data_IF_766809229517
#
_entry.id   IF_766809229517
#
_cell.length_a   1.000
_cell.length_b   1.000
_cell.length_c   1.000
_cell.angle_alpha   90.00
_cell.angle_beta   90.00
_cell.angle_gamma   90.00
#
_symmetry.space_group_name_H-M   'P 1'
#
loop_
_entity.id
_entity.type
_entity.pdbx_description
1 polymer ?
#
# COMPACT_ATOMS: atom_id res chain seq x y z
N UNK A 1 10.07 -14.93 0.94
CA UNK A 1 10.50 -13.98 -0.26
C UNK A 1 10.32 -15.34 -1.51
N UNK A 2 9.51 -14.60 -2.51
CA UNK A 2 9.00 -15.19 -4.15
C UNK A 2 10.51 -15.42 -4.65
N UNK A 3 10.37 -16.39 -5.41
CA UNK A 3 11.48 -16.92 -6.33
C UNK A 3 11.76 -15.76 -7.17
N UNK A 4 10.87 -14.36 -7.78
CA UNK A 4 10.94 -13.37 -8.37
C UNK A 4 11.75 -12.30 -8.00
N UNK A 5 11.60 -12.24 -6.48
CA UNK A 5 12.19 -11.28 -5.25
C UNK A 5 13.67 -11.75 -5.91
N UNK A 6 13.49 -12.92 -4.87
CA UNK A 6 15.03 -13.09 -4.89
C UNK A 6 16.42 -13.27 -5.95
N UNK A 7 15.60 -13.77 -7.25
CA UNK A 7 16.14 -13.50 -8.88
C UNK A 7 16.27 -12.28 -8.86
N UNK A 8 15.77 -10.95 -8.84
CA UNK A 8 15.96 -9.69 -8.20
C UNK A 8 16.88 -9.21 -7.57
N UNK A 9 16.76 -9.49 -6.16
CA UNK A 9 17.81 -9.47 -5.55
C UNK A 9 19.10 -9.75 -6.28
N UNK A 10 19.14 -10.93 -6.69
CA UNK A 10 20.35 -11.91 -7.52
C UNK A 10 21.09 -10.65 -8.51
N UNK A 11 20.30 -10.31 -9.18
CA UNK A 11 20.58 -9.30 -10.34
C UNK A 11 21.18 -8.14 -10.24
N UNK A 12 20.62 -7.57 -8.68
CA UNK A 12 21.49 -6.18 -8.07
C UNK A 12 22.16 -6.49 -7.78
N UNK A 13 23.17 -7.68 -6.58
CA UNK A 13 24.03 -7.76 -6.50
C UNK A 13 25.32 -8.17 -7.11
N UNK A 14 24.67 -9.65 -8.13
CA UNK A 14 25.52 -10.42 -8.58
C UNK A 14 25.73 -9.38 -10.27
N UNK A 15 26.67 -10.14 -11.08
CA UNK A 15 26.67 -10.12 -12.55
C UNK A 15 27.47 -10.94 -12.91
N UNK A 16 26.65 -11.95 -14.13
CA UNK A 16 27.13 -12.97 -14.66
C UNK A 16 28.12 -12.62 -16.19
N UNK A 17 29.39 -13.16 -16.05
CA UNK A 17 30.28 -12.63 -17.05
C UNK A 17 30.82 -14.22 -17.46
N UNK A 18 31.55 -14.06 -18.78
CA UNK A 18 31.63 -15.19 -19.52
C UNK A 18 32.83 -15.41 -19.29
N UNK A 19 33.62 -15.21 -18.14
CA UNK A 19 34.91 -15.23 -17.52
C UNK A 19 34.72 -16.12 -16.15
N UNK A 20 35.55 -17.17 -15.57
CA UNK A 20 35.72 -17.90 -14.34
C UNK A 20 36.17 -16.66 -13.31
N UNK A 21 35.61 -16.76 -11.91
CA UNK A 21 33.87 -17.35 -11.29
C UNK A 21 32.86 -16.59 -12.70
N UNK A 22 32.08 -17.17 -13.38
CA UNK A 22 31.56 -16.82 -13.88
C UNK A 22 30.16 -15.45 -13.09
N UNK A 23 30.26 -15.65 -11.96
CA UNK A 23 29.61 -14.70 -11.03
C UNK A 23 30.65 -14.23 -10.35
N UNK A 24 30.48 -12.52 -10.81
CA UNK A 24 31.27 -11.48 -9.84
C UNK A 24 29.95 -10.69 -9.02
N UNK A 25 30.40 -10.15 -7.94
CA UNK A 25 30.59 -9.03 -7.74
C UNK A 25 29.98 -8.03 -8.51
N UNK A 26 28.67 -7.27 -8.59
CA UNK A 26 28.69 -6.40 -9.48
C UNK A 26 29.56 -5.28 -9.12
N UNK A 27 30.62 -4.73 -10.47
CA UNK A 27 31.82 -4.06 -10.43
C UNK A 27 30.60 -2.51 -9.57
N UNK A 28 30.04 -2.08 -10.04
CA UNK A 28 29.21 -0.27 -9.84
C UNK A 28 28.75 -0.83 -8.18
N UNK A 29 28.80 -1.77 -7.66
CA UNK A 29 27.97 -2.15 -6.41
C UNK A 29 28.16 -0.94 -5.19
N UNK A 30 29.48 -0.85 -5.12
CA UNK A 30 29.89 0.50 -4.04
C UNK A 30 29.47 1.30 -4.14
N UNK A 31 29.43 2.16 -5.57
CA UNK A 31 28.60 3.68 -6.14
C UNK A 31 27.03 3.12 -5.99
N UNK A 32 26.72 2.36 -6.10
CA UNK A 32 24.73 2.36 -5.67
C UNK A 32 24.72 2.30 -4.73
N UNK A 33 25.13 1.71 -3.50
CA UNK A 33 25.13 1.96 -2.17
C UNK A 33 25.18 2.91 -1.83
N UNK A 34 26.32 3.60 -2.26
CA UNK A 34 26.85 5.44 -1.95
C UNK A 34 25.36 6.26 -2.67
N UNK A 35 25.06 6.20 -3.74
CA UNK A 35 23.93 6.57 -4.34
C UNK A 35 22.66 6.50 -3.47
N UNK A 36 22.51 5.26 -2.90
CA UNK A 36 21.26 5.14 -1.74
C UNK A 36 21.07 6.00 -0.68
N UNK A 37 22.91 5.86 -0.05
CA UNK A 37 23.08 6.49 1.31
C UNK A 37 22.76 8.48 1.27
N UNK A 38 22.68 8.45 -0.16
CA UNK A 38 22.93 10.27 -0.87
C UNK A 38 21.52 10.33 -0.88
N UNK A 39 20.41 9.59 -1.13
CA UNK A 39 19.24 9.67 -1.60
C UNK A 39 18.44 8.94 -0.40
N UNK A 40 17.66 10.37 -0.22
CA UNK A 40 16.89 9.85 1.77
C UNK A 40 15.68 8.84 1.52
N UNK A 41 14.83 8.85 0.38
CA UNK A 41 13.91 8.13 -0.12
C UNK A 41 14.24 6.78 -0.20
N UNK A 42 15.61 6.27 -0.37
CA UNK A 42 15.97 5.01 -0.63
C UNK A 42 16.55 4.57 0.21
N UNK A 43 17.20 5.26 0.91
CA UNK A 43 17.74 4.76 2.63
C UNK A 43 16.79 5.02 3.73
N UNK A 44 15.48 5.62 3.37
CA UNK A 44 14.69 5.40 4.39
C UNK A 44 13.69 3.69 3.91
N UNK A 45 13.81 3.60 3.38
CA UNK A 45 13.23 2.14 2.71
C UNK A 45 14.79 0.90 3.22
N UNK A 46 15.73 1.24 3.83
CA UNK A 46 16.87 0.27 4.36
C UNK A 46 16.64 0.39 5.73
N UNK A 47 16.21 1.85 6.51
CA UNK A 47 15.71 1.57 7.72
C UNK A 47 14.62 0.89 8.12
N UNK A 48 13.46 1.07 7.00
CA UNK A 48 12.32 0.04 7.54
C UNK A 48 13.26 -1.75 7.71
N UNK A 49 13.86 -2.37 6.84
CA UNK A 49 14.50 -3.43 7.03
C UNK A 49 15.18 -3.48 8.01
N UNK A 50 16.08 -2.50 8.37
CA UNK A 50 17.10 -2.51 9.49
C UNK A 50 16.41 -2.36 10.84
N UNK A 51 15.39 -1.99 11.28
CA UNK A 51 14.18 -2.06 12.50
C UNK A 51 13.86 -3.51 12.69
N UNK A 52 13.27 -4.09 11.81
CA UNK A 52 12.75 -5.40 12.08
C UNK A 52 13.97 -6.16 12.06
N UNK A 53 15.24 -6.03 11.45
CA UNK A 53 16.01 -7.25 11.95
C UNK A 53 16.77 -7.00 12.88
N UNK A 54 17.37 -5.84 13.70
CA UNK A 54 17.74 -5.45 15.02
C UNK A 54 16.48 -5.74 16.24
N UNK A 55 15.61 -5.64 16.15
CA UNK A 55 14.12 -6.12 17.05
C UNK A 55 14.80 -8.03 17.65
N UNK A 56 15.11 -8.57 15.92
CA UNK A 56 15.69 -9.94 16.75
C UNK A 56 16.79 -9.90 17.85
N UNK A 57 17.56 -8.70 18.53
CA UNK A 57 18.17 -9.13 19.33
C UNK A 57 17.79 -9.21 20.79
N UNK A 58 16.54 -8.70 20.69
CA UNK A 58 15.59 -9.27 22.04
C UNK A 58 14.51 -10.03 21.77
N UNK A 59 14.78 -10.64 20.67
CA UNK A 59 13.18 -11.85 20.42
C UNK A 59 14.06 -13.25 20.63
N UNK A 60 12.81 -13.83 21.59
CA UNK A 60 12.93 -15.56 22.27
C UNK A 60 12.44 -15.84 20.89
N UNK A 61 11.56 -15.92 20.25
CA UNK A 61 11.44 -16.92 19.24
C UNK A 61 12.18 -16.60 17.72
N UNK A 62 13.34 -17.00 17.46
CA UNK A 62 14.29 -16.54 16.63
C UNK A 62 13.46 -17.36 15.44
N UNK A 63 13.07 -18.30 15.02
CA UNK A 63 12.21 -18.48 14.07
C UNK A 63 11.10 -17.55 13.30
N UNK A 64 10.69 -17.43 13.82
CA UNK A 64 9.50 -15.66 13.38
C UNK A 64 10.01 -14.50 13.28
N UNK A 65 11.60 -14.29 13.80
CA UNK A 65 12.35 -13.77 13.74
C UNK A 65 12.85 -13.60 12.32
N UNK A 66 13.12 -14.31 12.33
CA UNK A 66 13.92 -15.26 10.50
C UNK A 66 12.89 -15.10 9.53
N UNK A 67 11.30 -15.57 9.64
CA UNK A 67 10.27 -15.04 8.85
C UNK A 67 10.28 -13.41 8.75
N UNK A 68 9.97 -13.10 9.92
CA UNK A 68 9.62 -11.85 9.01
C UNK A 68 10.76 -10.69 8.48
N UNK A 69 12.18 -11.17 9.06
CA UNK A 69 13.56 -10.58 8.39
C UNK A 69 13.11 -10.56 6.97
N UNK A 70 13.08 -12.09 6.94
CA UNK A 70 13.14 -12.94 5.25
C UNK A 70 12.00 -11.88 4.43
N UNK A 71 10.86 -11.74 5.27
CA UNK A 71 9.73 -10.79 4.18
C UNK A 71 10.18 -9.78 4.44
N UNK A 72 10.94 -8.93 5.18
CA UNK A 72 11.84 -7.67 4.65
C UNK A 72 12.83 -7.43 3.73
N UNK A 73 13.50 -8.70 3.61
CA UNK A 73 14.49 -8.23 2.61
C UNK A 73 14.21 -7.68 1.51
N UNK A 74 13.15 -7.64 0.92
CA UNK A 74 12.77 -7.07 -0.60
C UNK A 74 13.11 -5.04 -0.03
N UNK A 75 13.10 -4.50 0.98
CA UNK A 75 13.26 -3.36 1.57
C UNK A 75 15.16 -3.08 0.97
N UNK A 76 15.58 -4.15 1.42
CA UNK A 76 17.18 -3.68 1.39
C UNK A 76 17.56 -4.58 0.10
N UNK A 77 16.99 -4.77 -0.66
CA UNK A 77 17.78 -5.19 -2.36
C UNK A 77 16.78 -4.43 -3.11
N UNK A 78 15.86 -3.92 -2.72
CA UNK A 78 15.13 -3.13 -4.33
C UNK A 78 15.39 -1.75 -4.22
N UNK A 79 16.01 -1.31 -3.82
CA UNK A 79 16.33 0.24 -3.54
C UNK A 79 17.70 0.01 -4.62
N UNK A 80 18.77 -1.13 -4.35
CA UNK A 80 19.80 -1.88 -5.46
C UNK A 80 19.31 -1.88 -7.02
N UNK A 81 17.94 -2.91 -7.07
CA UNK A 81 17.33 -2.78 -8.48
C UNK A 81 17.31 -1.71 -9.32
N UNK A 82 16.17 -0.84 -8.33
CA UNK A 82 15.98 0.52 -8.91
C UNK A 82 17.30 1.29 -9.19
N UNK A 83 18.59 1.12 -8.66
CA UNK A 83 19.39 2.00 -9.17
C UNK A 83 20.03 1.14 -10.46
N UNK A 84 20.15 -0.34 -10.75
CA UNK A 84 20.27 -0.79 -11.21
C UNK A 84 19.72 -0.78 -12.87
N UNK A 85 18.47 -0.35 -12.93
CA UNK A 85 18.12 -0.03 -14.26
C UNK A 85 18.43 0.77 -14.71
N UNK A 86 18.82 0.81 -15.93
CA UNK A 86 18.99 2.16 -16.76
C UNK A 86 17.46 2.83 -16.73
N UNK A 87 17.32 4.31 -16.82
CA UNK A 87 16.37 5.30 -16.40
C UNK A 87 15.46 4.59 -17.21
N UNK A 88 14.37 4.19 -16.92
CA UNK A 88 12.98 3.75 -17.54
C UNK A 88 12.54 5.04 -17.95
N UNK A 89 12.19 5.09 -18.99
CA UNK A 89 11.22 5.73 -19.90
C UNK A 89 9.79 5.63 -19.60
N UNK A 90 9.00 7.04 -19.29
CA UNK A 90 7.23 6.77 -19.39
C UNK A 90 6.81 5.93 -20.24
N UNK A 91 7.28 6.15 -21.33
CA UNK A 91 6.61 4.70 -22.26
C UNK A 91 7.04 3.40 -21.59
N UNK A 92 7.89 3.24 -21.71
CA UNK A 92 7.84 1.73 -20.86
C UNK A 92 7.42 0.94 -19.46
N UNK A 93 7.21 2.69 -18.55
CA UNK A 93 6.68 2.77 -17.20
C UNK A 93 4.92 2.18 -18.00
N UNK A 94 4.43 2.74 -18.78
CA UNK A 94 3.43 3.06 -19.21
C UNK A 94 2.93 1.27 -19.90
N UNK A 95 3.89 0.79 -20.28
CA UNK A 95 3.52 -0.08 -20.67
C UNK A 95 3.65 -1.08 -20.13
N UNK A 96 4.70 -1.27 -19.37
CA UNK A 96 4.56 -2.41 -17.68
C UNK A 96 3.17 -2.18 -16.97
N UNK A 97 2.57 -0.94 -16.97
CA UNK A 97 1.13 -0.69 -16.24
C UNK A 97 -0.10 -1.05 -17.54
N UNK A 98 0.04 -1.10 -18.24
CA UNK A 98 -1.15 -1.70 -18.92
C UNK A 98 -0.82 -3.05 -19.44
N UNK A 99 0.02 -4.12 -19.09
CA UNK A 99 -0.12 -5.25 -18.78
C UNK A 99 -0.49 -5.51 -17.29
N UNK A 100 0.01 -5.16 -16.33
CA UNK A 100 -0.41 -5.22 -15.05
C UNK A 100 -2.07 -4.72 -14.92
N UNK A 101 -2.37 -3.33 -15.99
CA UNK A 101 -3.83 -3.53 -15.93
C UNK A 101 -4.82 -4.34 -16.35
N UNK A 102 -4.06 -4.92 -17.79
CA UNK A 102 -5.32 -5.94 -18.15
C UNK A 102 -5.31 -7.42 -17.30
N UNK A 103 -4.33 -7.87 -16.76
CA UNK A 103 -4.29 -8.70 -15.46
C UNK A 103 -5.35 -8.76 -14.33
N UNK A 104 -5.96 -6.97 -14.07
CA UNK A 104 -6.53 -6.57 -12.76
C UNK A 104 -7.70 -6.47 -14.08
N UNK A 105 -8.36 -6.45 -14.77
CA UNK A 105 -9.42 -6.12 -15.40
C UNK A 105 -10.50 -7.91 -15.84
N UNK A 106 -8.98 -8.52 -16.50
CA UNK A 106 -9.34 -9.97 -16.67
C UNK A 106 -9.93 -10.70 -14.88
N UNK A 107 -8.99 -10.75 -13.97
CA UNK A 107 -9.24 -11.22 -12.91
C UNK A 107 -10.37 -10.72 -11.78
N UNK A 108 -10.48 -9.09 -11.99
CA UNK A 108 -11.74 -8.16 -11.66
C UNK A 108 -12.89 -8.81 -12.54
N UNK A 109 -13.05 -8.80 -13.69
CA UNK A 109 -14.16 -9.23 -14.33
C UNK A 109 -14.16 -10.80 -14.12
N UNK A 110 -13.59 -11.43 -13.35
CA UNK A 110 -13.64 -13.19 -13.45
C UNK A 110 -14.43 -12.71 -11.59
N UNK A 111 -14.15 -12.09 -10.87
CA UNK A 111 -14.30 -11.79 -9.82
C UNK A 111 -15.73 -11.37 -9.53
N UNK A 112 -16.21 -10.56 -10.72
CA UNK A 112 -17.87 -9.62 -11.03
C UNK A 112 -18.74 -10.79 -11.37
N UNK A 113 -18.04 -11.60 -11.98
CA UNK A 113 -18.71 -13.12 -13.01
C UNK A 113 -19.00 -13.79 -11.72
N UNK A 114 -18.93 -14.12 -11.17
CA UNK A 114 -18.67 -14.51 -10.10
C UNK A 114 -19.11 -14.20 -8.65
N UNK A 115 -19.48 -13.11 -8.70
CA UNK A 115 -20.54 -11.54 -7.70
C UNK A 115 -21.59 -11.36 -8.44
N UNK A 116 -22.38 -11.52 -9.89
CA UNK A 116 -23.14 -11.70 -10.04
C UNK A 116 -23.71 -12.80 -10.51
N UNK A 117 -23.16 -13.96 -10.93
CA UNK A 117 -23.61 -15.20 -11.22
C UNK A 117 -24.29 -16.21 -9.55
N UNK A 118 -23.66 -15.60 -8.41
CA UNK A 118 -24.40 -15.75 -7.29
C UNK A 118 -24.47 -14.04 -6.37
N UNK A 119 -25.61 -13.82 -6.72
CA UNK A 119 -26.12 -12.41 -6.50
C UNK A 119 -26.12 -12.41 -5.20
N UNK A 120 -27.41 -13.41 -4.94
CA UNK A 120 -28.10 -13.46 -3.57
C UNK A 120 -27.28 -13.62 -2.32
N UNK A 121 -26.36 -15.14 -2.27
CA UNK A 121 -25.38 -15.56 -1.89
C UNK A 121 -24.48 -14.18 -1.32
N UNK A 122 -23.50 -13.72 -2.43
CA UNK A 122 -22.89 -12.79 -1.99
C UNK A 122 -23.31 -11.64 -0.88
N UNK A 123 -24.30 -10.94 -1.20
CA UNK A 123 -25.52 -10.05 -0.86
C UNK A 123 -25.37 -10.34 0.92
N UNK A 124 -25.71 -11.94 0.89
CA UNK A 124 -26.26 -12.30 2.34
C UNK A 124 -24.56 -12.74 2.74
N UNK A 125 -23.52 -12.47 2.51
CA UNK A 125 -22.49 -12.75 2.96
C UNK A 125 -21.22 -11.00 3.08
N UNK A 126 -22.00 -10.48 2.24
CA UNK A 126 -21.35 -9.34 2.81
C UNK A 126 -22.18 -8.25 3.68
N UNK A 127 -23.39 -8.70 3.94
CA UNK A 127 -24.12 -8.35 5.34
C UNK A 127 -23.96 -8.91 6.24
N UNK A 128 -22.78 -9.81 6.32
CA UNK A 128 -22.41 -10.76 7.55
C UNK A 128 -20.86 -9.90 7.59
N UNK A 129 -20.12 -8.99 6.88
CA UNK A 129 -19.31 -8.36 6.81
C UNK A 129 -18.04 -9.14 5.75
N UNK A 130 -18.19 -10.01 5.88
CA UNK A 130 -17.33 -11.16 4.51
C UNK A 130 -17.32 -10.21 3.29
N UNK A 131 -16.27 -11.03 2.18
CA UNK A 131 -15.63 -10.10 1.39
C UNK A 131 -16.10 -10.86 0.04
N UNK A 132 -16.07 -10.33 -1.45
CA UNK A 132 -16.37 -11.54 -2.48
C UNK A 132 -14.84 -11.64 -2.67
N UNK A 133 -14.96 -13.22 -3.63
CA UNK A 133 -13.91 -13.84 -3.75
C UNK A 133 -12.78 -13.05 -4.23
N UNK A 134 -11.84 -13.10 -4.37
CA UNK A 134 -10.90 -12.40 -5.37
C UNK A 134 -9.52 -13.38 -5.60
N UNK A 135 -8.92 -13.17 -6.70
CA UNK A 135 -7.26 -13.81 -6.77
C UNK A 135 -6.52 -14.09 -5.68
N UNK A 136 -6.50 -13.07 -4.87
CA UNK A 136 -5.43 -12.99 -4.22
C UNK A 136 -6.09 -12.41 -2.37
N UNK A 137 -5.57 -11.74 -1.44
CA UNK A 137 -6.51 -11.07 -0.73
C UNK A 137 -7.46 -9.87 -1.14
N UNK A 138 -8.64 -9.83 -0.86
CA UNK A 138 -9.21 -8.77 -1.36
C UNK A 138 -9.25 -7.43 -1.20
N UNK A 139 -8.50 -6.86 -0.27
CA UNK A 139 -8.08 -5.86 0.17
C UNK A 139 -6.35 -5.41 -0.35
N UNK A 140 -5.97 -6.09 -0.94
CA UNK A 140 -4.86 -6.36 -1.70
C UNK A 140 -5.08 -5.28 -3.21
N UNK A 141 -5.78 -6.68 -3.58
CA UNK A 141 -6.37 -6.49 -4.67
C UNK A 141 -6.85 -5.32 -5.24
N UNK A 142 -7.76 -5.22 -4.42
CA UNK A 142 -8.99 -3.76 -4.57
C UNK A 142 -7.95 -2.38 -4.47
N UNK A 143 -7.09 -2.44 -3.53
CA UNK A 143 -5.97 -1.43 -3.48
C UNK A 143 -4.89 -1.19 -4.62
N UNK A 144 -4.69 -2.53 -5.47
CA UNK A 144 -3.73 -2.41 -6.64
C UNK A 144 -4.65 -1.93 -7.74
N UNK A 145 -5.99 -2.01 -7.83
CA UNK A 145 -7.40 -0.94 -8.23
C UNK A 145 -7.05 0.15 -8.55
N UNK A 146 -7.20 0.75 -7.33
CA UNK A 146 -6.61 1.79 -7.12
C UNK A 146 -5.64 2.98 -7.37
N UNK A 147 -4.20 1.96 -7.35
CA UNK A 147 -3.29 3.03 -7.43
C UNK A 147 -3.27 2.66 -9.37
N UNK A 148 -3.79 1.58 -9.81
CA UNK A 148 -3.63 1.66 -11.19
C UNK A 148 -4.75 2.73 -11.84
N UNK A 149 -5.85 2.81 -10.92
CA UNK A 149 -6.88 3.91 -11.67
C UNK A 149 -6.06 5.38 -11.97
N UNK A 150 -5.85 5.58 -10.32
CA UNK A 150 -4.67 6.89 -10.70
C UNK A 150 -4.04 7.09 -11.69
N UNK A 151 -3.10 6.18 -12.44
CA UNK A 151 -2.40 6.20 -13.13
C UNK A 151 -2.76 6.50 -14.46
N UNK A 152 -3.79 5.85 -14.80
CA UNK A 152 -4.21 5.98 -15.88
C UNK A 152 -5.13 7.11 -15.98
N UNK A 153 -5.92 7.46 -14.77
CA UNK A 153 -6.79 9.06 -15.30
C UNK A 153 -5.75 9.68 -15.35
N UNK A 154 -4.48 9.69 -14.39
CA UNK A 154 -3.33 11.21 -14.81
C UNK A 154 -3.05 11.10 -15.96
N UNK A 155 -2.58 9.64 -16.72
CA UNK A 155 -2.35 9.50 -18.13
C UNK A 155 -2.97 10.05 -18.82
N UNK A 156 -4.14 10.27 -18.66
CA UNK A 156 -5.40 10.50 -19.39
C UNK A 156 -5.50 11.99 -20.06
N UNK A 157 -5.07 12.45 -18.55
CA UNK A 157 -5.03 14.16 -17.91
C UNK A 157 -4.19 14.55 -18.84
N UNK A 158 -3.05 13.90 -18.48
CA UNK A 158 -1.46 14.97 -18.71
C UNK A 158 -0.81 14.77 -20.04
N UNK A 159 -1.88 13.95 -20.58
CA UNK A 159 -1.17 13.66 -22.17
C UNK A 159 0.34 13.34 -22.40
N UNK A 160 0.75 12.92 -21.37
CA UNK A 160 2.33 12.65 -21.14
C UNK A 160 3.35 12.29 -21.76
N UNK A 161 2.23 10.76 -22.96
CA UNK A 161 2.77 10.02 -23.78
C UNK A 161 2.52 10.41 -25.16
N UNK A 162 1.78 11.55 -25.44
CA UNK A 162 1.36 12.66 -26.87
C UNK A 162 0.44 11.35 -27.51
N UNK A 163 -0.18 11.44 -26.74
CA UNK A 163 -1.72 10.64 -27.01
C UNK A 163 -2.85 11.21 -28.05
N UNK A 164 -2.74 10.36 -28.89
CA UNK A 164 -4.20 10.82 -30.20
C UNK A 164 -5.01 9.86 -30.23
N UNK A 165 -6.26 10.41 -30.37
CA UNK A 165 -7.04 9.24 -30.59
C UNK A 165 -7.80 7.57 -29.71
N UNK A 166 -7.02 7.10 -30.66
CA UNK A 166 -7.68 5.51 -29.64
C UNK A 166 -6.84 5.26 -28.05
N UNK A 167 -5.83 5.69 -27.96
CA UNK A 167 -4.89 5.88 -27.01
C UNK A 167 -5.42 6.67 -25.74
N UNK A 168 -6.03 7.89 -26.41
CA UNK A 168 -6.61 8.73 -24.95
C UNK A 168 -7.64 8.06 -24.33
N UNK A 169 -8.80 7.82 -25.45
CA UNK A 169 -10.35 7.01 -25.09
C UNK A 169 -10.00 5.45 -24.24
N UNK A 170 -8.97 4.58 -24.80
CA UNK A 170 -8.02 3.67 -23.66
C UNK A 170 -8.02 4.02 -22.76
N UNK A 171 -7.47 4.65 -22.57
CA UNK A 171 -6.73 5.18 -21.12
C UNK A 171 -8.19 5.75 -19.76
N UNK A 172 -9.04 6.17 -20.77
CA UNK A 172 -10.11 6.78 -19.74
C UNK A 172 -11.10 5.41 -19.06
N UNK A 173 -11.18 4.98 -20.32
CA UNK A 173 -11.98 3.17 -20.53
C UNK A 173 -11.23 2.68 -19.65
N UNK A 174 -10.07 2.31 -19.55
CA UNK A 174 -8.84 2.05 -17.91
C UNK A 174 -9.81 2.21 -16.81
N UNK A 175 -9.54 3.59 -16.68
CA UNK A 175 -9.65 4.26 -15.48
C UNK A 175 -11.35 3.83 -15.01
N UNK A 176 -12.57 4.34 -15.78
CA UNK A 176 -13.41 3.67 -15.63
C UNK A 176 -14.03 2.05 -15.24
N UNK A 177 -13.28 1.69 -16.12
CA UNK A 177 -13.54 -0.43 -15.34
C UNK A 177 -12.91 -0.38 -14.35
N UNK A 178 -11.59 -0.18 -14.15
CA UNK A 178 -11.05 -0.54 -12.29
C UNK A 178 -12.08 0.52 -11.58
N UNK A 179 -11.93 1.32 -12.18
CA UNK A 179 -13.00 2.18 -10.78
C UNK A 179 -14.50 1.32 -10.50
N UNK A 180 -15.16 0.89 -11.60
CA UNK A 180 -16.52 0.35 -11.39
C UNK A 180 -16.08 -1.48 -10.44
N UNK A 181 -14.95 -2.40 -10.67
CA UNK A 181 -14.18 -3.26 -10.32
C UNK A 181 -14.34 -2.82 -9.04
N UNK A 182 -13.75 -1.49 -8.53
CA UNK A 182 -13.30 -0.69 -6.93
C UNK A 182 -14.50 -1.19 -6.43
N UNK A 183 -15.75 -0.53 -6.79
CA UNK A 183 -16.80 -0.34 -6.48
C UNK A 183 -17.95 -1.14 -6.48
N UNK A 184 -17.90 -2.54 -7.12
CA UNK A 184 -18.67 -3.72 -7.42
C UNK A 184 -17.79 -4.37 -5.63
N UNK A 185 -16.68 -4.53 -5.75
CA UNK A 185 -15.78 -5.07 -5.18
C UNK A 185 -16.47 -4.68 -3.67
N UNK A 186 -16.45 -3.53 -2.77
CA UNK A 186 -16.88 -3.15 -1.94
C UNK A 186 -15.94 -3.42 -1.08
N UNK A 187 -14.99 -3.46 -0.80
CA UNK A 187 -13.33 -3.36 0.02
C UNK A 187 -13.60 -1.70 1.09
N UNK A 188 -13.94 -1.73 1.80
CA UNK A 188 -14.03 -0.75 2.33
C UNK A 188 -12.69 0.62 2.14
N UNK A 189 -11.50 -0.19 2.55
CA UNK A 189 -10.68 0.56 2.43
C UNK A 189 -10.19 0.52 1.15
N UNK A 190 -10.25 0.09 0.17
CA UNK A 190 -10.23 0.22 -1.09
C UNK A 190 -11.18 1.37 -1.35
N UNK A 191 -12.34 1.62 -1.43
CA UNK A 191 -13.01 2.25 -1.70
C UNK A 191 -13.10 3.92 -1.08
N UNK A 192 -12.32 3.66 0.79
CA UNK A 192 -12.24 4.85 1.13
C UNK A 192 -10.41 5.69 0.55
N UNK A 193 -9.97 4.59 0.23
CA UNK A 193 -8.19 4.85 -0.41
C UNK A 193 -8.72 5.82 -1.96
N UNK A 194 -9.47 5.20 -2.47
CA UNK A 194 -9.97 5.44 -3.83
C UNK A 194 -10.09 6.99 -3.74
N UNK A 195 -11.68 7.28 -2.84
CA UNK A 195 -11.79 9.08 -2.87
C UNK A 195 -10.92 9.65 -2.05
N UNK A 196 -10.40 9.28 -1.59
CA UNK A 196 -8.94 10.17 -0.43
C UNK A 196 -8.02 10.72 -1.73
N UNK A 197 -7.65 9.54 -2.48
CA UNK A 197 -6.87 9.90 -3.24
C UNK A 197 -7.27 11.13 -4.67
N UNK A 198 -8.41 10.62 -4.73
CA UNK A 198 -8.77 10.94 -5.72
C UNK A 198 -9.20 12.73 -5.19
N UNK A 199 -9.45 13.81 -3.99
CA UNK A 199 -9.50 14.36 -3.55
C UNK A 199 -8.20 15.06 -3.09
N UNK A 200 -7.10 14.17 -2.92
CA UNK A 200 -5.88 14.73 -3.10
C UNK A 200 -5.46 15.61 -4.60
N UNK A 201 -5.25 14.60 -5.07
CA UNK A 201 -4.44 14.77 -6.83
C UNK A 201 -5.40 15.98 -7.31
N UNK A 202 -7.00 16.81 -7.27
CA UNK A 202 -7.65 17.41 -7.78
C UNK A 202 -7.32 18.50 -6.90
N UNK A 203 -7.32 18.40 -5.61
CA UNK A 203 -6.94 19.48 -3.90
C UNK A 203 -5.24 20.03 -4.81
N UNK A 204 -4.53 19.31 -5.26
CA UNK A 204 -3.17 19.64 -5.57
C UNK A 204 -3.47 20.62 -7.01
N UNK A 205 -3.94 20.25 -8.11
CA UNK A 205 -4.39 20.92 -9.07
C UNK A 205 -4.71 22.09 -9.16
N UNK A 206 -5.60 22.39 -7.88
CA UNK A 206 -6.52 23.79 -7.87
C UNK A 206 -5.42 24.69 -6.75
N UNK A 207 -4.75 24.09 -5.58
CA UNK A 207 -4.00 25.17 -5.11
C UNK A 207 -3.10 25.16 -5.54
N UNK A 208 -2.08 24.46 -6.79
CA UNK A 208 -1.08 25.08 -7.35
C UNK A 208 -1.68 26.19 -8.47
N UNK A 209 -2.81 26.61 -8.68
CA UNK A 209 -3.48 27.23 -9.59
C UNK A 209 -3.99 28.76 -8.37
N UNK A 210 -3.91 28.30 -6.68
CA UNK A 210 -4.57 29.60 -6.34
C UNK A 210 -6.24 29.60 -6.01
N UNK A 211 -6.94 28.21 -6.41
CA UNK A 211 -8.05 28.09 -6.68
C UNK A 211 -8.75 27.52 -5.85
N UNK A 212 -8.65 27.90 -4.38
CA UNK A 212 -9.33 27.44 -3.04
C UNK A 212 -10.40 27.29 -3.00
N UNK A 213 -11.51 27.86 -3.09
CA UNK A 213 -12.99 27.47 -3.78
C UNK A 213 -13.00 26.08 -4.60
N UNK A 214 -12.07 26.07 -5.28
CA UNK A 214 -12.62 24.71 -6.18
C UNK A 214 -12.18 23.21 -5.26
N UNK A 215 -10.91 23.62 -4.34
CA UNK A 215 -10.81 22.76 -3.68
C UNK A 215 -12.25 22.10 -2.41
N UNK A 216 -12.89 23.38 -2.23
CA UNK A 216 -14.14 23.42 -1.11
C UNK A 216 -15.17 22.47 -2.20
N UNK A 217 -15.20 22.54 -3.29
CA UNK A 217 -15.99 21.84 -4.33
C UNK A 217 -15.85 20.45 -4.79
N UNK A 218 -14.69 20.47 -4.76
CA UNK A 218 -14.05 18.76 -4.60
C UNK A 218 -14.46 18.42 -3.25
N UNK A 219 -14.35 18.86 -2.56
CA UNK A 219 -14.69 18.00 -1.22
C UNK A 219 -15.96 17.88 -0.95
N UNK A 220 -16.75 18.62 -1.39
CA UNK A 220 -18.10 18.36 -1.80
C UNK A 220 -18.62 17.32 -2.38
N UNK A 221 -18.06 17.32 -3.61
CA UNK A 221 -18.04 16.32 -4.78
C UNK A 221 -17.93 15.49 -4.87
N UNK A 222 -16.59 14.91 -3.77
CA UNK A 222 -16.23 13.48 -3.13
C UNK A 222 -16.89 13.09 -2.45
N UNK A 223 -17.49 13.44 -1.50
CA UNK A 223 -18.10 13.18 -0.10
C UNK A 223 -19.72 12.89 -0.70
N UNK A 224 -20.08 13.78 -1.67
CA UNK A 224 -21.33 13.34 -2.48
C UNK A 224 -21.42 11.66 -3.45
N UNK A 225 -20.65 12.13 -3.86
CA UNK A 225 -20.22 10.81 -4.91
C UNK A 225 -19.52 9.36 -4.21
N UNK A 226 -19.15 9.94 -2.47
CA UNK A 226 -18.78 8.23 -1.67
C UNK A 226 -20.53 7.97 -1.08
N UNK A 227 -21.13 9.18 -1.23
CA UNK A 227 -22.96 9.00 -0.74
C UNK A 227 -23.40 8.86 -1.39
N UNK A 228 -23.42 8.85 -2.52
CA UNK A 228 -24.12 8.11 -3.78
C UNK A 228 -24.10 6.73 -4.32
N UNK A 229 -22.15 6.18 -3.93
CA UNK A 229 -22.32 4.79 -4.10
C UNK A 229 -22.59 3.80 -2.58
N UNK A 230 -22.64 4.44 -2.21
CA UNK A 230 -23.70 3.88 -0.84
C UNK A 230 -24.87 3.60 -0.88
N UNK A 231 -25.64 4.37 -1.28
CA UNK A 231 -26.98 4.58 -1.72
C UNK A 231 -27.14 3.80 -2.97
N UNK A 232 -26.49 3.77 -3.88
CA UNK A 232 -26.64 3.00 -5.51
C UNK A 232 -26.05 1.78 -6.03
N UNK A 233 -25.21 1.16 -4.71
CA UNK A 233 -24.15 -0.03 -5.23
C UNK A 233 -24.82 -1.53 -3.96
N UNK A 234 -25.15 -2.11 -4.17
CA UNK A 234 -26.13 -2.70 -3.08
C UNK A 234 -25.00 -3.29 -2.42
N UNK A 235 -23.80 -3.71 -3.13
CA UNK A 235 -22.47 -4.42 -2.13
C UNK A 235 -22.08 -3.05 -1.12
N UNK A 236 -21.83 -2.19 -1.59
CA UNK A 236 -21.73 -1.02 -0.52
C UNK A 236 -22.09 -0.34 0.57
N UNK A 237 -23.74 -0.78 0.13
CA UNK A 237 -24.63 -0.62 1.08
C UNK A 237 -24.63 -1.75 1.88
N UNK A 238 -24.60 -2.72 1.55
CA UNK A 238 -24.73 -4.09 2.90
C UNK A 238 -23.67 -3.92 3.65
N UNK A 239 -22.00 -3.42 3.66
CA UNK A 239 -20.80 -3.05 4.19
C UNK A 239 -20.79 -2.02 4.90
N UNK A 240 -22.09 -0.89 4.84
CA UNK A 240 -22.22 0.21 5.28
C UNK A 240 -23.53 0.00 6.51
N UNK A 241 -24.13 -0.73 5.87
CA UNK A 241 -25.30 -1.42 7.20
C UNK A 241 -24.60 -2.14 7.81
N UNK A 242 -23.86 -3.27 7.68
CA UNK A 242 -23.20 -3.91 8.99
C UNK A 242 -22.25 -3.17 9.63
N UNK A 243 -21.32 -2.38 8.90
CA UNK A 243 -20.48 -1.59 9.92
C UNK A 243 -21.49 -0.06 11.26
N UNK A 244 -22.40 0.57 10.41
CA UNK A 244 -23.27 1.02 11.63
C UNK A 244 -23.90 -0.19 12.37
N UNK A 245 -24.53 -1.31 12.25
CA UNK A 245 -25.39 -2.48 13.02
C UNK A 245 -24.05 -2.49 13.99
N UNK A 246 -22.73 -2.80 13.86
CA UNK A 246 -21.31 -3.24 14.51
C UNK A 246 -21.55 -2.11 15.89
N UNK A 247 -21.37 -1.07 15.22
CA UNK A 247 -21.07 0.61 16.27
C UNK A 247 -21.89 -0.01 17.39
N UNK A 248 -23.70 -0.16 17.23
CA UNK A 248 -24.56 -0.76 18.31
C UNK A 248 -24.21 -1.81 19.22
N UNK A 249 -24.00 -2.90 18.36
CA UNK A 249 -23.20 -4.13 19.47
C UNK A 249 -22.11 -3.70 19.90
N UNK A 250 -21.26 -2.83 19.56
CA UNK A 250 -19.92 -2.53 20.48
C UNK A 250 -20.80 -1.34 21.40
N UNK A 251 -21.89 -0.69 21.28
CA UNK A 251 -22.23 -0.07 22.63
C UNK A 251 -23.59 -0.91 23.62
N UNK A 252 -23.80 -2.13 23.23
CA UNK A 252 -24.35 -2.97 23.87
C UNK A 252 -23.62 -3.86 24.68
N UNK A 253 -22.28 -3.50 24.90
CA UNK A 253 -21.38 -3.98 25.20
C UNK A 253 -21.60 -6.01 25.46
N UNK A 254 -22.14 -6.43 23.60
CA UNK A 254 -21.91 -7.54 23.24
C UNK A 254 -20.81 -7.98 23.28
N UNK A 255 -20.57 -9.61 22.79
CA UNK A 255 -19.28 -9.97 22.32
C UNK A 255 -18.88 -9.39 21.36
N UNK A 256 -17.21 -8.77 21.39
CA UNK A 256 -17.07 -7.76 19.70
C UNK A 256 -15.72 -9.08 19.60
N UNK A 257 -15.67 -10.39 20.11
CA UNK A 257 -14.72 -11.16 19.36
C UNK A 257 -16.03 -12.16 18.29
N UNK A 258 -16.80 -11.62 17.55
CA UNK A 258 -17.66 -12.68 17.16
C UNK A 258 -17.66 -11.48 15.71
N UNK A 259 -16.80 -10.45 15.73
CA UNK A 259 -17.21 -9.34 14.45
C UNK A 259 -16.13 -9.07 14.19
N UNK A 260 -15.84 -8.95 12.72
CA UNK A 260 -14.38 -8.68 11.99
C UNK A 260 -14.21 -7.17 12.43
N UNK A 261 -15.12 -6.36 12.13
CA UNK A 261 -14.67 -4.72 11.93
C UNK A 261 -14.49 -4.21 13.80
N UNK A 262 -14.74 -5.11 14.70
CA UNK A 262 -14.91 -4.78 15.92
C UNK A 262 -13.33 -5.26 16.77
N UNK A 263 -12.95 -6.90 16.01
CA UNK A 263 -11.87 -7.25 15.90
C UNK A 263 -11.00 -6.30 15.94
N UNK A 264 -10.78 -6.05 14.90
CA UNK A 264 -9.51 -4.45 14.50
C UNK A 264 -9.72 -3.83 15.34
N UNK A 265 -10.46 -2.91 15.68
CA UNK A 265 -10.76 -2.34 16.88
C UNK A 265 -9.94 -2.54 17.91
N UNK A 266 -10.32 -3.48 18.43
CA UNK A 266 -9.77 -4.23 19.64
C UNK A 266 -8.39 -4.58 19.42
N UNK A 267 -7.85 -5.39 18.24
CA UNK A 267 -6.54 -5.42 18.00
C UNK A 267 -5.53 -4.36 18.18
N UNK A 268 -6.25 -3.20 17.68
CA UNK A 268 -5.35 -2.11 17.76
C UNK A 268 -5.20 -1.38 19.16
N UNK A 269 -6.56 -1.56 20.16
CA UNK A 269 -6.06 -1.08 21.41
C UNK A 269 -5.40 -2.30 22.41
N UNK A 270 -5.44 -3.66 22.19
CA UNK A 270 -4.33 -4.41 22.39
C UNK A 270 -2.95 -3.71 21.98
N UNK A 271 -2.69 -3.58 20.56
CA UNK A 271 -1.19 -3.13 20.37
C UNK A 271 -0.64 -1.50 20.94
N UNK A 272 -2.05 -1.01 21.79
CA UNK A 272 -1.67 0.14 21.93
C UNK A 272 -0.99 -0.25 23.27
N UNK A 273 -1.52 -1.17 24.12
CA UNK A 273 -1.32 -1.54 25.39
C UNK A 273 -0.23 -2.03 25.50
N UNK A 274 0.82 -2.87 24.45
CA UNK A 274 2.22 -3.59 24.39
C UNK A 274 3.06 -2.60 24.08
N UNK A 275 2.56 -1.36 23.22
CA UNK A 275 3.43 -0.26 23.04
C UNK A 275 3.48 0.51 24.37
N UNK A 276 2.43 0.58 25.37
CA UNK A 276 2.89 1.48 26.82
C UNK A 276 3.49 0.42 27.67
N UNK A 277 3.89 -0.94 27.90
CA UNK A 277 4.73 -1.56 28.52
C UNK A 277 6.31 -1.39 27.45
N UNK A 278 6.21 -1.44 26.57
CA UNK A 278 7.92 -1.67 25.88
C UNK A 278 8.12 -0.31 24.77
N UNK A 279 8.15 0.89 24.91
CA UNK A 279 8.06 1.52 23.75
C UNK A 279 9.18 1.91 22.90
N UNK A 280 10.03 1.88 23.92
CA UNK A 280 11.56 1.91 22.82
C UNK A 280 11.90 0.73 22.00
N UNK A 281 12.37 -0.35 22.39
CA UNK A 281 12.37 -1.54 21.95
C UNK A 281 10.94 -2.25 21.27
N UNK A 282 10.23 -2.09 21.54
CA UNK A 282 8.95 -2.92 21.39
C UNK A 282 9.27 -4.47 21.76
N UNK A 283 8.14 -5.14 21.15
CA UNK A 283 8.31 -6.59 22.52
C UNK A 283 9.58 -7.41 21.45
N UNK A 284 9.78 -7.34 20.40
CA UNK A 284 10.54 -8.24 19.58
C UNK A 284 9.42 -8.82 18.91
N UNK A 285 10.27 -8.68 17.19
CA UNK A 285 9.13 -9.36 16.33
C UNK A 285 8.88 -10.80 16.43
N UNK A 286 10.19 -11.76 17.41
CA UNK A 286 9.67 -13.21 17.11
C UNK A 286 9.19 -13.49 17.98
N UNK A 287 8.42 -12.72 19.20
CA UNK A 287 7.44 -12.85 20.22
C UNK A 287 6.26 -12.67 19.78
N UNK A 288 6.10 -12.27 18.93
CA UNK A 288 4.32 -11.26 18.48
C UNK A 288 3.54 -11.84 18.70
N UNK A 289 3.31 -13.46 18.71
CA UNK A 289 2.65 -14.53 19.03
C UNK A 289 2.10 -14.53 20.58
N UNK A 290 3.44 -14.49 21.05
CA UNK A 290 2.87 -14.94 22.75
C UNK A 290 2.58 -13.78 23.33
N UNK A 291 3.29 -12.75 23.05
CA UNK A 291 3.32 -11.21 23.96
C UNK A 291 1.61 -10.57 23.47
N UNK A 292 1.02 -11.05 22.06
CA UNK A 292 -0.03 -10.64 21.64
C UNK A 292 -1.28 -11.56 22.72
N UNK A 293 -0.89 -13.04 22.82
CA UNK A 293 -2.00 -13.60 23.05
C UNK A 293 -1.74 -12.82 24.82
N UNK A 294 -0.87 -13.22 25.58
CA UNK A 294 -0.86 -12.56 27.00
C UNK A 294 -1.77 -11.22 27.27
N UNK A 295 -0.84 -10.16 26.24
CA UNK A 295 -2.33 -8.91 26.41
C UNK A 295 -3.38 -9.22 26.14
N UNK A 296 -4.10 -9.81 25.46
CA UNK A 296 -5.26 -10.55 25.04
C UNK A 296 -5.86 -10.82 26.42
N UNK A 297 -5.23 -11.79 26.99
CA UNK A 297 -5.30 -12.36 28.15
C UNK A 297 -5.55 -10.96 29.64
N UNK A 298 -4.66 -10.36 29.53
CA UNK A 298 -4.58 -9.77 30.86
C UNK A 298 -5.69 -8.54 30.57
N UNK A 299 -5.96 -7.81 29.17
CA UNK A 299 -7.13 -6.81 28.95
C UNK A 299 -8.48 -7.33 29.12
N UNK A 300 -8.52 -8.86 28.45
CA UNK A 300 -9.84 -9.21 28.02
C UNK A 300 -10.20 -10.73 29.35
N UNK A 301 -9.32 -10.94 29.44
CA UNK A 301 -9.67 -12.47 30.21
C UNK A 301 -9.58 -13.62 29.04
N UNK A 302 -9.27 -13.78 27.62
CA UNK A 302 -9.21 -14.30 27.08
C UNK A 302 -8.49 -14.57 26.03
N UNK A 303 -7.67 -16.21 25.78
CA UNK A 303 -7.03 -16.46 24.61
C UNK A 303 -7.58 -16.49 23.48
N UNK A 304 -6.71 -15.30 22.92
CA UNK A 304 -6.83 -14.56 21.36
C UNK A 304 -5.62 -14.28 21.25
N UNK A 305 -5.64 -14.32 19.87
CA UNK A 305 -4.28 -13.62 18.97
C UNK A 305 -4.51 -13.35 17.26
N UNK A 306 -4.98 -12.22 17.77
CA UNK A 306 -5.09 -10.80 16.08
C UNK A 306 -4.35 -9.68 16.61
N UNK A 307 -3.33 -10.19 15.86
CA UNK A 307 -2.15 -8.76 15.40
C UNK A 307 -3.14 -7.33 15.10
N UNK A 308 -2.60 -6.47 16.02
CA UNK A 308 -2.95 -4.54 15.18
C UNK A 308 -2.82 -4.28 13.79
N UNK A 309 -4.12 -4.13 13.59
CA UNK A 309 -5.06 -4.17 12.37
C UNK A 309 -4.24 -2.29 12.36
N UNK A 310 -3.19 -2.05 12.14
CA UNK A 310 -2.73 -0.69 11.96
C UNK A 310 -0.73 -0.83 11.84
N UNK A 311 -0.29 -0.62 10.62
CA UNK A 311 1.00 -0.86 10.62
C UNK A 311 1.84 -0.47 10.91
N UNK A 312 1.49 1.47 11.72
CA UNK A 312 2.22 2.18 12.71
C UNK A 312 2.11 1.54 14.48
N UNK A 313 0.92 1.12 14.29
CA UNK A 313 0.45 0.86 15.67
C UNK A 313 1.73 -1.27 16.21
N UNK A 314 0.87 -1.67 14.64
CA UNK A 314 1.99 -2.70 14.47
C UNK A 314 4.03 -2.68 14.49
N UNK A 315 4.67 -2.00 14.07
CA UNK A 315 5.72 -1.41 13.92
C UNK A 315 6.53 -1.11 15.16
N UNK A 316 5.66 0.06 16.02
CA UNK A 316 6.22 0.28 17.02
C UNK A 316 5.66 -0.80 17.85
N UNK A 317 4.43 -1.79 18.31
CA UNK A 317 4.22 -2.60 19.12
C UNK A 317 5.68 -3.53 19.50
N UNK A 318 6.07 -4.29 18.25
CA UNK A 318 6.84 -4.89 18.04
C UNK A 318 8.16 -4.90 18.13
N UNK A 319 8.69 -4.08 17.08
CA UNK A 319 9.87 -3.11 16.47
C UNK A 319 10.37 -2.31 17.21
N UNK A 320 9.85 -1.38 18.58
CA UNK A 320 9.64 -0.23 18.85
C UNK A 320 9.86 1.02 17.79
N UNK A 321 10.19 1.99 18.70
CA UNK A 321 10.32 3.15 17.78
C UNK A 321 11.01 3.44 16.59
N UNK A 322 12.48 2.81 16.59
CA UNK A 322 13.39 2.66 15.25
C UNK A 322 12.06 2.13 14.08
N UNK A 323 11.21 1.30 14.60
CA UNK A 323 10.83 0.95 13.20
C UNK A 323 9.06 1.93 12.86
N UNK A 324 8.96 2.47 13.82
CA UNK A 324 7.80 3.61 13.80
C UNK A 324 8.16 4.75 12.76
N UNK A 325 9.58 5.45 13.64
CA UNK A 325 10.07 6.27 12.45
C UNK A 325 10.89 6.47 11.82
N UNK A 326 11.22 5.16 11.05
CA UNK A 326 11.80 4.36 9.84
C UNK A 326 10.30 5.01 8.92
N UNK A 327 9.32 4.02 9.13
CA UNK A 327 7.83 3.76 8.25
C UNK A 327 7.86 5.42 7.85
N UNK A 328 7.31 6.25 9.23
CA UNK A 328 6.88 7.72 8.95
C UNK A 328 8.34 8.45 8.03
N UNK A 329 9.45 8.21 8.67
CA UNK A 329 10.33 9.27 7.86
C UNK A 329 10.32 8.72 6.36
N UNK A 330 10.35 7.68 5.79
CA UNK A 330 9.99 7.00 4.21
C UNK A 330 9.00 7.52 3.79
N UNK A 331 7.87 7.74 4.18
CA UNK A 331 6.34 7.90 4.05
C UNK A 331 6.56 9.76 3.74
N UNK A 332 7.29 10.68 4.78
CA UNK A 332 7.36 11.87 4.70
C UNK A 332 8.67 12.72 3.74
N UNK A 333 9.45 11.75 3.85
CA UNK A 333 10.83 12.00 2.87
C UNK A 333 10.26 12.21 1.34
N UNK A 334 9.34 10.53 1.22
CA UNK A 334 8.28 10.52 -0.25
C UNK A 334 7.67 11.64 -0.56
N UNK A 335 6.56 11.91 0.42
CA UNK A 335 5.87 13.28 0.26
C UNK A 335 6.62 14.48 0.17
N UNK A 336 7.39 15.18 0.82
CA UNK A 336 8.28 15.95 0.50
C UNK A 336 8.97 16.05 -0.91
N UNK A 337 9.35 14.84 -1.44
CA UNK A 337 10.22 15.21 -2.68
C UNK A 337 9.25 15.32 -4.23
N UNK A 338 7.99 14.33 -3.93
CA UNK A 338 6.64 14.52 -4.47
C UNK A 338 5.96 15.72 -4.43
N UNK A 339 5.99 16.50 -3.72
CA UNK A 339 5.23 17.82 -3.77
C UNK A 339 6.36 18.99 -4.16
N UNK A 340 7.25 18.91 -3.95
CA UNK A 340 8.36 19.73 -4.39
C UNK A 340 8.44 19.45 -5.81
N UNK A 341 8.20 18.10 -6.14
CA UNK A 341 8.19 18.18 -7.87
C UNK A 341 7.07 18.32 -8.23
N UNK A 342 6.20 19.13 -8.10
CA UNK A 342 5.20 19.06 -8.25
C UNK A 342 4.13 18.18 -9.29
N UNK A 343 3.88 17.14 -8.32
CA UNK A 343 3.48 15.52 -8.76
C UNK A 343 2.58 15.42 -8.23
N UNK A 344 1.08 15.31 -9.05
CA UNK A 344 -0.22 15.39 -7.93
C UNK A 344 -0.28 13.86 -8.17
N UNK A 345 -0.54 13.00 -8.95
CA UNK A 345 -0.12 11.67 -8.96
C UNK A 345 0.31 11.03 -8.02
N UNK A 346 1.92 11.66 -8.14
CA UNK A 346 2.92 10.85 -6.84
C UNK A 346 2.46 10.97 -5.67
N UNK A 347 2.41 11.95 -5.03
CA UNK A 347 1.40 12.42 -3.90
C UNK A 347 -0.07 11.73 -3.55
N UNK A 348 -0.80 11.50 -4.29
CA UNK A 348 -2.32 10.27 -4.39
C UNK A 348 -1.54 9.49 -4.44
N UNK A 349 -1.20 8.73 -5.09
CA UNK A 349 0.12 7.04 -4.45
C UNK A 349 0.32 6.84 -3.18
N UNK A 350 1.18 8.41 -2.50
CA UNK A 350 1.20 8.23 -0.93
C UNK A 350 0.65 8.63 -0.26
N UNK A 351 -0.70 9.10 -0.75
CA UNK A 351 -2.11 9.10 0.39
C UNK A 351 -2.45 7.83 0.27
N UNK A 352 -2.62 7.16 -1.12
CA UNK A 352 -2.86 5.77 -0.56
C UNK A 352 -2.30 4.76 -0.06
N UNK A 353 -0.96 5.08 -0.08
CA UNK A 353 -0.38 4.13 0.85
C UNK A 353 -0.20 4.43 2.47
N UNK A 354 -0.50 5.47 2.50
CA UNK A 354 -0.31 5.76 3.96
C UNK A 354 -1.96 5.65 4.46
N UNK A 355 -3.01 5.25 3.48
CA UNK A 355 -4.49 5.01 4.25
C UNK A 355 -4.31 3.76 4.48
N UNK A 356 -4.11 2.94 3.37
CA UNK A 356 -3.74 1.22 3.87
C UNK A 356 -3.11 1.04 5.05
N UNK A 357 -2.11 1.66 5.44
CA UNK A 357 -1.03 1.56 6.47
C UNK A 357 -1.90 2.08 7.97
N UNK A 358 -3.33 3.11 8.13
CA UNK A 358 -3.52 3.06 8.60
C UNK A 358 -4.63 2.36 9.64
N UNK A 359 -4.87 1.50 8.21
CA UNK A 359 -6.20 0.65 8.62
C UNK A 359 -5.98 -0.70 8.38
N UNK A 360 -4.53 -1.52 8.35
CA UNK A 360 -3.81 -2.76 7.62
C UNK A 360 -2.64 -2.66 8.01
N UNK A 361 -2.03 -4.15 9.10
CA UNK A 361 -0.84 -4.22 8.81
C UNK A 361 -0.25 -4.58 7.76
N UNK A 362 -0.36 -3.63 6.40
CA UNK A 362 0.38 -3.75 5.55
C UNK A 362 1.97 -4.49 5.20
N UNK A 363 2.59 -4.31 5.71
CA UNK A 363 3.81 -4.70 5.63
C UNK A 363 4.09 -6.05 5.94
N UNK A 364 3.17 -6.67 6.83
CA UNK A 364 3.01 -7.92 7.85
C UNK A 364 2.88 -8.95 6.72
N UNK A 365 2.92 -9.07 5.18
CA UNK A 365 2.25 -9.67 4.43
C UNK A 365 3.27 -9.37 2.76
N UNK A 366 3.60 -10.50 2.40
CA UNK A 366 4.63 -10.65 1.28
C UNK A 366 3.89 -9.74 0.44
N UNK A 367 2.80 -10.15 -0.11
CA UNK A 367 1.94 -9.36 -0.74
C UNK A 367 2.10 -7.73 -0.65
N UNK A 368 1.47 -7.69 0.83
CA UNK A 368 2.23 -6.21 1.05
C UNK A 368 3.24 -5.17 1.20
N UNK A 369 4.43 -6.00 1.22
CA UNK A 369 5.57 -5.70 0.90
C UNK A 369 6.30 -5.27 -0.59
N UNK A 370 5.42 -6.37 -0.66
CA UNK A 370 5.28 -5.88 -2.61
C UNK A 370 4.58 -5.28 -3.32
N UNK A 371 3.33 -4.66 -2.76
CA UNK A 371 2.39 -3.59 -3.28
C UNK A 371 3.48 -2.63 -2.50
N UNK A 372 3.74 -2.16 -1.33
CA UNK A 372 4.34 -1.40 -1.11
C UNK A 372 5.60 -0.66 -1.70
N UNK A 373 6.63 -1.18 -1.95
CA UNK A 373 7.67 -1.26 -2.61
C UNK A 373 7.10 -1.02 -4.52
N UNK A 374 6.35 -1.71 -5.21
CA UNK A 374 6.15 -1.31 -6.34
C UNK A 374 5.38 0.16 -6.42
N UNK A 375 4.58 0.54 -5.89
CA UNK A 375 4.06 2.21 -5.56
C UNK A 375 4.61 2.84 -5.32
N UNK A 376 5.73 2.56 -4.17
CA UNK A 376 6.83 3.43 -4.09
C UNK A 376 8.06 3.98 -5.34
N UNK A 377 8.70 2.81 -5.74
CA UNK A 377 9.14 2.44 -7.12
C UNK A 377 8.50 3.44 -8.23
N UNK A 378 6.99 3.55 -8.45
CA UNK A 378 6.50 4.50 -9.09
C UNK A 378 6.11 5.50 -8.68
N UNK A 379 6.14 6.08 -7.16
CA UNK A 379 6.65 7.35 -7.12
C UNK A 379 7.77 7.69 -7.52
N UNK A 380 8.85 7.00 -6.75
CA UNK A 380 10.47 7.16 -7.28
C UNK A 380 10.96 7.63 -9.01
N UNK A 381 10.08 6.88 -9.88
CA UNK A 381 9.96 7.39 -10.77
C UNK A 381 10.04 8.49 -11.31
N UNK A 382 8.36 8.85 -11.35
CA UNK A 382 7.56 10.18 -10.90
C UNK A 382 8.60 11.09 -10.48
N UNK A 383 9.04 11.02 -9.66
CA UNK A 383 9.75 12.03 -8.93
C UNK A 383 10.99 12.24 -9.81
N UNK A 384 11.96 11.40 -9.77
CA UNK A 384 13.48 11.55 -11.19
C UNK A 384 12.73 12.16 -12.42
N UNK A 385 12.03 11.81 -12.98
CA UNK A 385 11.70 12.22 -14.13
C UNK A 385 11.34 13.43 -14.68
N UNK A 386 10.62 14.20 -13.62
CA UNK A 386 10.19 15.52 -13.42
C UNK A 386 11.58 16.60 -13.43
N UNK A 387 12.65 16.01 -12.18
CA UNK A 387 13.73 16.77 -12.09
C UNK A 387 14.31 16.71 -13.85
N UNK A 388 14.27 15.58 -14.40
CA UNK A 388 15.12 15.80 -15.48
C UNK A 388 14.67 16.48 -16.54
N UNK A 389 13.23 16.91 -16.65
CA UNK A 389 12.47 18.08 -17.50
C UNK A 389 13.11 19.44 -17.41
N UNK A 390 12.87 19.43 -15.76
CA UNK A 390 13.25 20.89 -15.80
C UNK A 390 14.52 21.18 -15.57
N UNK A 391 16.02 20.26 -15.65
CA UNK A 391 16.73 20.36 -15.82
C UNK A 391 17.03 20.81 -17.57
N UNK A 392 16.44 19.84 -18.14
CA UNK A 392 16.70 20.34 -19.62
C UNK A 392 15.93 21.96 -20.00
N UNK A 393 14.89 22.57 -19.71
CA UNK A 393 14.33 23.82 -19.86
C UNK A 393 15.08 25.00 -19.50
N UNK A 394 16.16 24.81 -18.06
CA UNK A 394 16.66 25.57 -17.28
C UNK A 394 18.27 25.95 -18.00
N UNK A 395 18.13 25.15 -19.29
CA UNK A 395 19.39 24.69 -19.92
C UNK A 395 19.04 25.73 -21.97
#
# INVERSE_FOLDING_TARGET
MSVSTIMLAATAVFSIVNTFPFIHLKPNLRNEIKEIIDHPELLGLWFIFFSVFISGLWSDNLEKWIWFSRMKLPFLFMPLVWLSFKKITFRQLYAILCTGAISLVIFGSISLYEYFSNFSFYQSELARGKAIKTPISHIRFSLMLVGFALFFFDVYRTNKIQQKGFRKVWNLLLFLVLSIIIHILAVKSAVGAFYISFIVYFSLLFISRKKYLHVASILILGTALLYSSIRFIPAIQQKWSYMLWQYQVWKSGANWALYSDLERWVSMKVGWEMIKHQPITGSGIGDLYDVTAQTYLECFGIDKVLLPHNQFIFSWAFCGILAITSLVYVLVVYLQKSISNHSPLAVSILAMLWATCMVESTLETQMGVAYFLFFSWIVYILIRQNMSEDAINTK
#
